data_IF_977795300292
#
_entry.id   IF_977795300292
#
_cell.length_a   1.000
_cell.length_b   1.000
_cell.length_c   1.000
_cell.angle_alpha   90.00
_cell.angle_beta   90.00
_cell.angle_gamma   90.00
#
_symmetry.space_group_name_H-M   'P 1'
#
loop_
_entity.id
_entity.type
_entity.pdbx_description
1 polymer ?
#
# COMPACT_ATOMS: atom_id res chain seq x y z
N UNK A 1 -10.86 22.35 -11.30
CA UNK A 1 -10.03 22.37 -10.24
C UNK A 1 -10.90 22.98 -8.98
N UNK A 2 -11.23 21.91 -8.26
CA UNK A 2 -12.23 22.11 -7.18
C UNK A 2 -11.09 22.60 -5.74
N UNK A 3 -11.13 23.97 -6.00
CA UNK A 3 -10.30 24.38 -4.70
C UNK A 3 -10.91 24.03 -3.17
N UNK A 4 -10.23 23.42 -2.60
CA UNK A 4 -10.34 23.21 -1.35
C UNK A 4 -9.11 24.41 -0.63
N UNK A 5 -9.55 24.28 0.35
CA UNK A 5 -9.03 24.85 1.59
C UNK A 5 -9.36 24.71 2.88
N UNK A 6 -8.71 24.99 3.93
CA UNK A 6 -9.29 24.70 5.70
C UNK A 6 -9.95 25.91 5.97
N UNK A 7 -10.14 26.86 5.26
CA UNK A 7 -11.34 27.88 5.23
C UNK A 7 -12.00 27.76 4.01
N UNK A 8 -12.32 27.12 3.27
CA UNK A 8 -13.98 26.90 2.24
C UNK A 8 -13.40 25.27 1.88
N UNK A 9 -14.81 25.00 2.79
CA UNK A 9 -15.39 22.88 2.46
C UNK A 9 -15.62 22.80 1.09
N UNK A 10 -14.93 21.98 0.39
CA UNK A 10 -15.88 21.54 -1.01
C UNK A 10 -16.96 20.76 -0.85
N UNK A 11 -18.01 20.71 -2.24
CA UNK A 11 -18.95 20.27 -1.94
C UNK A 11 -18.91 18.75 -1.18
N UNK A 12 -17.91 17.90 -1.37
CA UNK A 12 -17.79 16.73 -0.98
C UNK A 12 -17.40 16.62 0.09
N UNK A 13 -16.91 17.54 0.96
CA UNK A 13 -17.26 17.21 2.75
C UNK A 13 -18.57 17.60 3.07
N UNK A 14 -19.72 18.50 2.32
CA UNK A 14 -21.20 18.53 2.68
C UNK A 14 -21.65 17.47 2.57
N UNK A 15 -21.15 17.04 1.38
CA UNK A 15 -22.08 15.52 1.25
C UNK A 15 -22.05 14.54 2.42
N UNK A 16 -20.86 14.51 2.62
CA UNK A 16 -20.08 13.37 3.66
C UNK A 16 -20.80 13.92 5.48
N UNK A 17 -21.06 15.19 5.38
CA UNK A 17 -21.55 15.73 6.30
C UNK A 17 -22.79 15.20 6.61
N UNK A 18 -23.61 14.72 5.71
CA UNK A 18 -25.36 14.06 5.72
C UNK A 18 -24.70 13.04 6.71
N UNK A 19 -24.18 12.00 6.06
CA UNK A 19 -24.16 11.15 7.60
C UNK A 19 -23.83 11.21 9.16
N UNK A 20 -23.69 12.44 9.36
CA UNK A 20 -22.71 12.69 10.50
C UNK A 20 -23.92 12.79 11.77
N UNK A 21 -24.68 12.72 11.73
CA UNK A 21 -26.06 12.65 13.08
C UNK A 21 -26.14 11.00 12.84
N UNK A 22 -26.20 10.18 11.96
CA UNK A 22 -26.71 8.60 11.77
C UNK A 22 -25.06 8.10 12.35
N UNK A 23 -24.41 8.43 11.81
CA UNK A 23 -22.89 8.11 12.21
C UNK A 23 -22.47 8.24 14.01
N UNK A 24 -22.52 9.63 14.54
CA UNK A 24 -22.90 9.74 15.86
C UNK A 24 -23.91 9.14 16.45
N UNK A 25 -25.64 8.59 16.63
CA UNK A 25 -26.47 8.09 16.89
C UNK A 25 -25.45 6.66 17.05
N UNK A 26 -25.14 5.68 15.96
CA UNK A 26 -24.37 4.83 15.76
C UNK A 26 -23.00 4.76 17.09
N UNK A 27 -22.19 5.39 17.44
CA UNK A 27 -21.04 5.75 18.24
C UNK A 27 -21.23 5.41 19.53
N UNK A 28 -22.50 6.64 19.65
CA UNK A 28 -22.94 6.46 20.76
C UNK A 28 -23.71 5.19 21.04
N UNK A 29 -24.64 4.48 20.42
CA UNK A 29 -25.20 3.14 20.90
C UNK A 29 -24.30 2.30 21.57
N UNK A 30 -23.20 2.05 20.29
CA UNK A 30 -22.57 1.09 20.78
C UNK A 30 -21.01 1.27 21.76
N UNK A 31 -21.29 2.66 22.40
CA UNK A 31 -20.39 2.87 23.42
C UNK A 31 -18.67 2.98 22.72
N UNK A 32 -18.46 3.49 21.87
CA UNK A 32 -16.99 3.54 21.67
C UNK A 32 -16.06 4.58 22.63
N UNK A 33 -14.71 4.18 22.33
CA UNK A 33 -13.83 4.84 23.24
C UNK A 33 -13.16 5.91 22.43
N UNK A 34 -13.02 5.45 20.89
CA UNK A 34 -12.07 6.14 19.93
C UNK A 34 -12.28 5.51 18.71
N UNK A 35 -12.66 6.68 17.80
CA UNK A 35 -12.79 6.51 16.30
C UNK A 35 -11.52 6.28 15.51
N UNK A 36 -10.99 5.32 14.67
CA UNK A 36 -10.58 5.43 13.84
C UNK A 36 -10.69 5.46 12.21
N UNK A 37 -9.54 5.89 11.37
CA UNK A 37 -9.84 6.08 10.12
C UNK A 37 -9.44 5.73 9.22
N UNK A 38 -8.92 4.71 8.16
CA UNK A 38 -7.88 5.12 6.95
C UNK A 38 -8.43 5.55 6.06
N UNK A 39 -9.48 6.53 5.58
CA UNK A 39 -10.27 7.08 4.63
C UNK A 39 -10.83 8.32 4.72
N UNK A 40 -10.50 9.30 3.46
CA UNK A 40 -10.96 10.77 3.86
C UNK A 40 -12.45 10.92 4.01
N UNK A 41 -13.57 10.37 3.28
CA UNK A 41 -14.60 10.78 3.72
C UNK A 41 -15.39 10.30 5.28
N UNK A 42 -15.10 9.63 5.63
CA UNK A 42 -15.00 9.42 7.07
C UNK A 42 -14.55 10.35 8.02
N UNK A 43 -12.93 10.81 7.56
CA UNK A 43 -12.61 11.95 8.54
C UNK A 43 -13.21 13.05 8.33
N UNK A 44 -14.07 13.12 7.17
CA UNK A 44 -14.79 14.54 7.01
C UNK A 44 -15.90 14.58 7.55
N UNK A 45 -16.34 13.39 7.71
CA UNK A 45 -17.83 13.07 8.32
C UNK A 45 -17.50 13.73 9.97
N UNK A 46 -16.65 12.72 10.35
CA UNK A 46 -16.02 12.76 12.16
C UNK A 46 -15.73 14.57 11.73
N UNK A 47 -15.12 15.17 11.14
CA UNK A 47 -14.97 16.67 11.18
C UNK A 47 -15.97 17.25 11.57
N UNK A 48 -17.31 17.34 10.80
CA UNK A 48 -18.20 17.44 10.83
C UNK A 48 -18.61 17.28 12.41
N UNK A 49 -18.91 16.45 12.80
CA UNK A 49 -19.60 15.86 14.08
C UNK A 49 -18.45 16.53 15.18
N UNK A 50 -17.63 16.96 15.29
CA UNK A 50 -16.51 17.23 16.21
C UNK A 50 -17.14 18.93 16.03
N UNK A 51 -17.12 19.70 14.65
CA UNK A 51 -17.65 20.82 14.80
C UNK A 51 -19.17 21.41 15.42
N UNK A 52 -19.99 20.44 15.36
CA UNK A 52 -20.96 20.20 15.35
C UNK A 52 -21.43 19.47 17.31
N UNK A 53 -20.30 19.58 17.99
CA UNK A 53 -20.54 18.62 18.94
C UNK A 53 -21.08 17.37 19.29
N UNK A 54 -21.19 16.20 18.38
CA UNK A 54 -21.66 15.39 17.96
C UNK A 54 -20.89 14.45 18.38
N UNK A 55 -19.74 14.06 18.48
CA UNK A 55 -18.50 13.31 18.46
C UNK A 55 -17.48 13.64 19.87
N UNK A 56 -17.44 13.28 20.60
CA UNK A 56 -16.80 13.36 22.09
C UNK A 56 -15.84 12.80 22.29
N UNK A 57 -15.54 11.76 21.54
CA UNK A 57 -14.32 10.77 21.74
C UNK A 57 -13.36 11.19 21.13
N UNK A 58 -12.37 10.59 21.25
CA UNK A 58 -11.15 10.85 19.93
C UNK A 58 -11.39 10.18 18.67
N UNK A 59 -10.73 11.01 17.33
CA UNK A 59 -10.76 10.46 16.22
C UNK A 59 -9.74 10.68 15.44
N UNK A 60 -8.79 9.69 14.99
CA UNK A 60 -7.35 9.54 14.43
C UNK A 60 -8.07 8.86 13.19
N UNK A 61 -7.09 10.15 12.25
CA UNK A 61 -6.93 8.98 10.85
C UNK A 61 -5.85 8.66 10.56
N UNK A 62 -5.44 7.29 9.84
CA UNK A 62 -4.78 6.91 9.13
C UNK A 62 -4.30 7.49 7.52
N UNK A 63 -3.31 7.89 7.30
CA UNK A 63 -3.03 7.89 5.76
C UNK A 63 -2.06 6.76 5.02
N UNK A 64 -2.80 6.50 3.80
CA UNK A 64 -1.86 5.09 3.18
C UNK A 64 -1.64 5.71 1.94
N UNK A 65 -1.28 6.94 1.63
CA UNK A 65 -0.83 6.87 0.92
C UNK A 65 0.53 7.94 0.97
N UNK A 66 1.69 7.77 -0.05
CA UNK A 66 2.57 8.88 0.59
C UNK A 66 3.01 10.34 -0.37
N UNK A 67 1.78 10.83 0.31
CA UNK A 67 1.34 12.02 0.21
C UNK A 67 0.54 12.54 0.77
N UNK A 68 -0.04 13.60 0.47
CA UNK A 68 -1.28 14.59 1.46
C UNK A 68 -1.89 14.00 0.00
N UNK A 69 -3.17 13.42 0.23
CA UNK A 69 -4.21 14.24 -1.01
C UNK A 69 -4.78 14.89 -1.04
N UNK A 70 -5.71 15.44 -1.59
CA UNK A 70 -6.34 16.77 -1.78
C UNK A 70 -7.47 16.47 -0.69
N UNK A 71 -7.90 17.42 -0.12
CA UNK A 71 -9.09 17.78 0.91
C UNK A 71 -8.65 17.18 2.88
N UNK A 72 -7.53 16.57 2.53
CA UNK A 72 -7.18 15.86 4.29
C UNK A 72 -6.58 17.80 4.83
N UNK A 73 -6.91 18.77 4.24
CA UNK A 73 -6.88 20.12 4.50
C UNK A 73 -8.37 20.55 5.42
N UNK A 74 -9.07 19.65 4.55
CA UNK A 74 -10.24 20.07 5.13
C UNK A 74 -11.00 19.15 6.68
N UNK A 75 -10.29 18.71 6.78
CA UNK A 75 -10.44 17.66 8.35
C UNK A 75 -9.78 18.30 9.48
N UNK A 76 -10.35 17.93 10.48
CA UNK A 76 -9.76 18.70 12.03
C UNK A 76 -9.95 17.12 12.79
N UNK A 77 -9.19 16.28 13.19
CA UNK A 77 -9.23 15.34 13.72
C UNK A 77 -8.02 15.62 14.72
N UNK A 78 -8.04 14.93 15.63
CA UNK A 78 -7.44 14.49 16.82
C UNK A 78 -5.89 14.64 16.57
N UNK A 79 -6.02 13.36 15.85
CA UNK A 79 -4.12 12.98 15.17
C UNK A 79 -4.16 12.00 14.07
N UNK A 80 -3.08 12.42 12.55
CA UNK A 80 -3.42 12.23 11.79
C UNK A 80 -2.12 10.82 11.83
N UNK A 81 -1.89 9.78 11.32
CA UNK A 81 -0.48 8.71 11.56
C UNK A 81 -0.27 8.82 10.20
N UNK A 82 0.97 9.68 9.14
CA UNK A 82 1.01 9.55 7.78
C UNK A 82 2.67 8.80 7.34
N UNK A 83 2.33 8.39 6.46
CA UNK A 83 3.52 7.13 6.14
C UNK A 83 5.06 7.69 6.08
N UNK A 84 5.81 9.06 6.38
CA UNK A 84 6.75 9.48 6.22
C UNK A 84 7.04 10.40 7.07
N UNK A 85 7.96 10.78 7.60
CA UNK A 85 8.35 12.01 7.83
C UNK A 85 8.34 13.30 6.98
N UNK A 86 9.00 12.87 6.12
CA UNK A 86 9.31 13.87 4.64
C UNK A 86 8.33 14.37 4.48
N UNK A 87 7.11 13.68 4.36
CA UNK A 87 5.66 14.28 4.16
C UNK A 87 5.26 15.98 5.29
N UNK A 88 5.84 15.77 6.15
CA UNK A 88 4.99 16.67 7.10
C UNK A 88 5.30 17.74 6.68
N UNK A 89 5.96 18.36 5.83
CA UNK A 89 6.03 19.67 5.31
C UNK A 89 4.72 20.12 4.15
N UNK A 90 4.38 19.00 3.57
CA UNK A 90 3.42 19.14 2.42
C UNK A 90 2.15 18.97 3.37
N UNK A 91 1.97 18.40 4.36
CA UNK A 91 0.61 17.80 5.37
C UNK A 91 0.96 19.47 6.33
N UNK A 92 1.88 20.11 6.40
CA UNK A 92 1.33 21.58 6.95
C UNK A 92 1.32 22.64 5.96
N UNK A 93 1.86 22.85 5.07
CA UNK A 93 1.65 23.42 3.48
C UNK A 93 0.17 23.62 3.16
N UNK A 94 -0.53 22.27 3.49
CA UNK A 94 -2.04 22.41 3.01
C UNK A 94 -2.90 22.46 4.23
N UNK A 95 -1.95 22.94 5.46
CA UNK A 95 -2.97 23.67 6.77
C UNK A 95 -3.29 21.97 8.07
N UNK A 96 -2.96 21.14 7.99
CA UNK A 96 -2.98 20.23 8.60
C UNK A 96 -1.90 20.71 10.07
N UNK A 97 -2.11 21.12 11.48
CA UNK A 97 -1.17 21.40 12.44
C UNK A 97 0.02 20.14 12.80
N UNK A 98 1.02 20.67 12.47
CA UNK A 98 2.22 19.85 12.55
C UNK A 98 2.37 19.24 14.02
N UNK A 99 1.64 19.52 15.18
CA UNK A 99 1.74 18.73 16.29
C UNK A 99 0.55 18.04 16.26
N UNK A 100 -0.30 17.47 15.13
CA UNK A 100 -1.03 16.60 14.63
C UNK A 100 -0.90 15.37 14.13
N UNK A 101 0.53 15.69 13.66
CA UNK A 101 0.91 14.58 12.38
C UNK A 101 2.06 14.01 13.08
N UNK A 102 1.65 12.32 13.13
CA UNK A 102 2.77 11.37 13.61
C UNK A 102 3.02 10.43 12.18
N UNK A 103 4.28 10.55 12.11
CA UNK A 103 4.96 9.62 11.16
C UNK A 103 5.45 8.21 11.13
N UNK A 104 4.33 7.27 11.96
CA UNK A 104 4.37 6.15 12.08
C UNK A 104 4.22 5.40 11.13
N UNK A 105 3.71 5.38 9.87
CA UNK A 105 3.71 5.08 8.80
C UNK A 105 2.46 4.03 8.68
N UNK A 106 2.58 3.50 7.32
CA UNK A 106 0.62 2.92 7.03
C UNK A 106 0.92 1.45 7.57
N UNK A 107 0.40 0.71 8.63
CA UNK A 107 0.26 -0.19 8.90
C UNK A 107 0.00 -1.43 8.24
N UNK A 108 0.54 -2.37 8.58
CA UNK A 108 0.70 -3.75 8.07
C UNK A 108 0.40 -4.95 8.84
N UNK A 109 -0.03 -6.13 8.85
CA UNK A 109 -0.47 -7.35 9.24
C UNK A 109 1.02 -7.64 9.29
N UNK A 110 1.08 -8.69 11.02
CA UNK A 110 1.79 -8.86 11.38
C UNK A 110 3.06 -9.88 10.26
N UNK A 111 1.63 -10.96 9.87
CA UNK A 111 2.77 -11.24 9.25
C UNK A 111 3.49 -10.97 7.64
N UNK A 112 3.14 -9.36 7.21
CA UNK A 112 4.45 -8.74 6.40
C UNK A 112 5.72 -7.94 7.47
N UNK A 113 5.28 -8.36 8.79
CA UNK A 113 6.45 -7.82 9.50
C UNK A 113 7.45 -9.13 9.89
N UNK A 114 7.02 -10.42 9.80
CA UNK A 114 7.95 -11.99 9.74
C UNK A 114 8.12 -11.86 8.78
N UNK A 115 9.28 -12.53 8.81
CA UNK A 115 10.32 -12.94 7.32
C UNK A 115 10.58 -14.67 7.36
N UNK A 116 9.68 -15.10 6.39
CA UNK A 116 10.18 -16.85 6.30
C UNK A 116 11.51 -16.94 5.72
N UNK A 117 12.38 -17.51 5.78
CA UNK A 117 13.27 -17.57 4.67
C UNK A 117 12.52 -18.19 3.34
N UNK A 118 13.35 -18.27 2.53
CA UNK A 118 12.79 -18.45 0.87
C UNK A 118 12.53 -20.26 0.72
N UNK A 119 13.59 -21.11 1.72
CA UNK A 119 13.34 -22.43 1.83
C UNK A 119 11.97 -22.66 2.51
N UNK A 120 12.19 -22.21 3.24
CA UNK A 120 10.45 -22.17 4.54
C UNK A 120 9.25 -21.74 3.97
N UNK A 121 9.11 -20.84 2.80
CA UNK A 121 8.03 -20.48 1.54
C UNK A 121 7.78 -21.12 0.67
N UNK A 122 8.56 -21.17 0.12
CA UNK A 122 8.72 -22.15 -1.57
C UNK A 122 8.66 -23.87 -1.13
N UNK A 123 9.59 -24.27 -0.29
CA UNK A 123 9.45 -25.89 -0.15
C UNK A 123 8.75 -26.62 0.88
N UNK A 124 8.50 -25.66 1.68
CA UNK A 124 7.46 -26.26 3.27
C UNK A 124 6.51 -25.81 2.88
N UNK A 125 5.67 -24.70 2.46
CA UNK A 125 4.86 -24.32 2.17
C UNK A 125 3.62 -23.83 0.63
N UNK A 126 4.67 -23.79 0.12
CA UNK A 126 4.17 -23.25 -1.37
C UNK A 126 4.27 -24.44 -2.43
N UNK A 127 5.32 -25.16 -2.55
CA UNK A 127 5.85 -26.41 -3.02
C UNK A 127 6.37 -25.58 -4.42
N UNK A 128 6.92 -24.57 -4.42
CA UNK A 128 7.82 -23.84 -5.42
C UNK A 128 9.17 -24.15 -5.50
N UNK A 129 9.66 -24.63 -6.46
CA UNK A 129 11.10 -24.24 -7.29
C UNK A 129 11.74 -23.74 -6.53
N UNK A 130 12.90 -24.31 -5.50
CA UNK A 130 13.86 -23.20 -4.82
C UNK A 130 14.68 -22.86 -5.64
N UNK A 131 15.53 -23.47 -6.85
CA UNK A 131 16.83 -23.19 -6.95
C UNK A 131 16.78 -21.97 -7.93
N UNK A 132 15.40 -21.17 -8.69
CA UNK A 132 15.57 -20.78 -9.79
C UNK A 132 14.83 -19.23 -9.29
N UNK A 133 15.25 -18.00 -10.19
CA UNK A 133 14.64 -17.36 -9.62
C UNK A 133 13.33 -16.77 -10.39
N UNK A 134 12.50 -15.91 -8.75
CA UNK A 134 11.00 -16.25 -9.31
C UNK A 134 10.50 -14.31 -9.24
N UNK A 135 9.89 -14.19 -9.85
CA UNK A 135 8.77 -13.05 -9.62
C UNK A 135 7.42 -13.30 -9.46
N UNK A 136 6.87 -12.38 -8.90
CA UNK A 136 5.52 -11.79 -7.77
C UNK A 136 5.01 -10.90 -8.93
N UNK A 137 4.43 -11.36 -9.30
CA UNK A 137 3.12 -10.13 -9.97
C UNK A 137 1.93 -9.75 -9.30
N UNK A 138 1.50 -8.45 -9.15
CA UNK A 138 0.35 -7.70 -8.42
C UNK A 138 -0.08 -6.96 -8.85
N UNK A 139 -1.67 -7.11 -9.37
CA UNK A 139 -1.92 -5.99 -10.09
C UNK A 139 -3.25 -5.16 -8.78
N UNK A 140 -2.75 -5.46 -7.79
CA UNK A 140 -4.25 -4.85 -6.80
C UNK A 140 -5.79 -5.51 -7.09
N UNK A 141 -6.09 -4.76 -6.16
CA UNK A 141 -7.54 -5.25 -5.93
C UNK A 141 -8.83 -4.77 -7.64
N UNK A 142 -7.98 -4.02 -8.47
CA UNK A 142 -9.04 -3.63 -9.30
C UNK A 142 -7.91 -3.85 -10.71
N UNK A 143 -7.36 -4.76 -10.26
CA UNK A 143 -6.49 -5.31 -11.66
C UNK A 143 -5.53 -4.01 -12.11
N UNK A 144 -4.75 -4.31 -12.98
CA UNK A 144 -4.09 -3.20 -13.87
C UNK A 144 -4.41 -4.08 -15.74
N UNK A 145 -5.30 -2.84 -16.52
CA UNK A 145 -6.01 -3.31 -17.45
C UNK A 145 -4.83 -3.75 -18.77
N UNK A 146 -3.74 -4.21 -18.26
CA UNK A 146 -2.77 -4.64 -19.48
C UNK A 146 -2.04 -5.90 -18.69
N UNK A 147 -2.64 -6.71 -17.34
CA UNK A 147 -1.73 -7.76 -16.81
C UNK A 147 -1.62 -8.76 -17.89
N UNK A 148 -2.21 -8.94 -18.58
CA UNK A 148 -1.98 -10.14 -19.61
C UNK A 148 -1.25 -10.07 -20.23
N UNK A 149 -1.01 -8.93 -21.13
CA UNK A 149 0.02 -8.57 -21.78
C UNK A 149 1.41 -8.23 -21.07
N UNK A 150 1.15 -8.09 -20.17
CA UNK A 150 2.65 -8.01 -18.93
C UNK A 150 2.97 -9.11 -19.02
N UNK A 151 2.29 -10.33 -19.12
CA UNK A 151 2.26 -11.84 -18.33
C UNK A 151 3.01 -12.79 -19.05
N UNK A 152 2.60 -12.07 -20.33
CA UNK A 152 3.44 -12.77 -21.66
C UNK A 152 4.48 -12.07 -21.90
N UNK A 153 4.64 -10.61 -22.03
CA UNK A 153 6.20 -10.27 -22.19
C UNK A 153 7.33 -10.72 -21.34
N UNK A 154 6.60 -10.78 -20.19
CA UNK A 154 7.35 -11.19 -18.76
C UNK A 154 7.72 -12.50 -19.28
N UNK A 155 7.04 -13.50 -19.41
CA UNK A 155 7.13 -15.02 -19.97
C UNK A 155 7.56 -15.55 -21.39
N UNK A 156 7.89 -14.23 -21.62
CA UNK A 156 8.72 -14.51 -22.95
C UNK A 156 10.47 -13.84 -22.79
N UNK A 157 10.41 -13.34 -21.73
CA UNK A 157 11.59 -12.91 -21.52
C UNK A 157 12.39 -13.74 -20.59
N UNK A 158 11.57 -14.51 -19.56
CA UNK A 158 12.43 -15.68 -18.42
C UNK A 158 12.73 -16.76 -19.54
N UNK A 159 14.17 -16.74 -19.84
CA UNK A 159 15.03 -18.17 -20.56
C UNK A 159 15.51 -18.80 -19.29
N UNK A 160 15.53 -18.38 -18.84
CA UNK A 160 17.01 -18.91 -18.05
C UNK A 160 16.33 -19.66 -17.04
N UNK A 161 14.87 -20.37 -16.86
CA UNK A 161 14.17 -20.97 -15.71
C UNK A 161 13.46 -20.09 -14.59
N UNK A 162 13.54 -19.09 -15.12
CA UNK A 162 12.53 -18.21 -14.08
C UNK A 162 11.50 -19.06 -13.59
N UNK A 163 10.83 -18.69 -12.65
CA UNK A 163 9.42 -18.52 -12.83
C UNK A 163 8.24 -17.39 -12.07
N UNK A 164 7.72 -17.40 -12.35
CA UNK A 164 6.32 -16.48 -12.30
C UNK A 164 5.15 -16.76 -11.79
N UNK A 165 5.11 -16.48 -10.51
CA UNK A 165 3.62 -16.09 -9.46
C UNK A 165 2.37 -14.76 -10.29
N UNK A 166 1.52 -14.96 -10.10
CA UNK A 166 0.68 -13.88 -10.49
C UNK A 166 -0.62 -14.06 -9.77
N UNK A 167 -0.64 -13.09 -8.75
CA UNK A 167 -1.73 -13.24 -7.83
C UNK A 167 -2.64 -12.13 -8.75
N UNK A 168 -4.13 -12.55 -8.86
CA UNK A 168 -4.83 -11.74 -9.78
C UNK A 168 -6.12 -11.15 -8.53
N UNK A 169 -5.87 -11.78 -7.47
CA UNK A 169 -7.28 -11.52 -6.59
C UNK A 169 -8.40 -11.80 -6.65
N UNK A 170 -9.41 -10.77 -6.76
CA UNK A 170 -10.70 -11.21 -6.64
C UNK A 170 -11.32 -11.03 -8.18
N UNK A 171 -10.20 -10.95 -9.43
CA UNK A 171 -10.96 -10.99 -10.74
C UNK A 171 -10.33 -12.14 -11.29
N UNK A 172 -11.58 -12.77 -11.35
CA UNK A 172 -11.96 -14.26 -11.79
C UNK A 172 -11.75 -13.68 -13.49
N UNK A 173 -11.99 -12.71 -14.00
CA UNK A 173 -11.91 -12.71 -15.54
C UNK A 173 -10.22 -13.23 -15.98
N UNK A 174 -9.97 -11.79 -15.52
CA UNK A 174 -8.31 -11.85 -15.65
C UNK A 174 -7.63 -13.57 -15.52
N UNK A 175 -7.94 -14.33 -14.16
CA UNK A 175 -7.13 -15.47 -13.59
C UNK A 175 -7.82 -16.45 -15.01
N UNK A 176 -9.02 -16.48 -15.56
CA UNK A 176 -9.12 -17.58 -16.02
C UNK A 176 -8.78 -17.13 -17.51
N UNK A 177 -8.03 -15.93 -17.71
CA UNK A 177 -7.74 -15.71 -19.39
C UNK A 177 -6.27 -16.58 -19.05
N UNK A 178 -5.73 -16.08 -17.89
CA UNK A 178 -4.25 -16.43 -17.86
C UNK A 178 -3.92 -17.34 -17.56
N UNK A 179 -5.09 -18.63 -16.47
CA UNK A 179 -4.83 -19.88 -16.85
C UNK A 179 -5.08 -20.70 -18.22
N UNK A 180 -5.78 -19.90 -19.10
CA UNK A 180 -6.03 -19.91 -20.80
C UNK A 180 -4.91 -20.19 -21.31
N UNK A 181 -4.17 -18.87 -21.01
CA UNK A 181 -2.97 -18.74 -21.48
C UNK A 181 -1.86 -19.46 -21.59
N UNK A 182 -2.02 -19.44 -20.16
CA UNK A 182 -0.71 -19.99 -19.42
C UNK A 182 -0.45 -21.87 -19.10
N UNK A 183 -1.49 -22.20 -19.95
CA UNK A 183 -1.68 -23.88 -19.50
C UNK A 183 -0.77 -24.75 -19.66
N UNK A 184 0.12 -24.68 -20.53
CA UNK A 184 1.02 -25.50 -20.74
C UNK A 184 2.41 -24.81 -20.14
N UNK A 185 2.33 -23.55 -19.99
CA UNK A 185 3.48 -23.20 -19.22
C UNK A 185 3.97 -23.59 -17.49
N UNK A 186 4.66 -24.12 -17.32
CA UNK A 186 4.72 -24.99 -15.91
C UNK A 186 5.22 -23.87 -15.21
N UNK A 187 5.93 -22.65 -15.60
CA UNK A 187 7.23 -21.71 -14.94
C UNK A 187 6.10 -20.87 -14.59
N UNK A 188 4.73 -20.84 -14.82
CA UNK A 188 3.73 -19.87 -14.52
C UNK A 188 2.43 -20.17 -13.93
N UNK A 189 2.53 -19.51 -12.47
CA UNK A 189 1.87 -20.27 -11.59
C UNK A 189 0.47 -18.56 -11.19
N UNK A 190 -0.76 -19.42 -11.56
CA UNK A 190 -1.80 -18.09 -11.97
C UNK A 190 -2.30 -18.36 -10.23
N UNK A 191 -2.09 -17.33 -9.54
CA UNK A 191 -3.29 -17.50 -8.18
C UNK A 191 -4.06 -16.31 -7.77
N UNK A 192 -5.69 -17.05 -7.77
CA UNK A 192 -7.09 -16.16 -7.37
C UNK A 192 -6.87 -15.39 -6.39
N UNK A 193 -7.65 -15.40 -5.63
CA UNK A 193 -7.80 -14.52 -4.19
C UNK A 193 -6.95 -15.44 -3.14
N UNK A 194 -6.11 -14.79 -2.38
CA UNK A 194 -5.63 -15.51 -1.55
C UNK A 194 -5.33 -14.63 -0.18
N UNK A 195 -5.06 -15.64 0.65
CA UNK A 195 -4.67 -14.61 2.11
C UNK A 195 -3.56 -14.68 2.28
N UNK A 196 -2.36 -15.70 1.80
CA UNK A 196 -1.02 -15.93 1.89
C UNK A 196 -0.59 -15.09 1.28
N UNK A 197 -0.45 -13.86 0.90
CA UNK A 197 -0.05 -12.68 0.23
C UNK A 197 1.40 -12.64 0.70
N UNK A 198 1.48 -12.52 1.97
CA UNK A 198 2.38 -12.57 2.63
C UNK A 198 3.70 -13.75 2.33
N UNK A 199 3.63 -14.64 2.12
CA UNK A 199 4.04 -15.89 2.32
C UNK A 199 4.52 -15.95 0.74
N UNK A 200 3.72 -15.47 -0.16
CA UNK A 200 3.84 -15.29 -1.58
C UNK A 200 5.35 -14.27 -1.76
N UNK A 201 5.49 -13.01 -1.03
CA UNK A 201 6.31 -12.13 -0.83
C UNK A 201 7.44 -12.87 -0.26
N UNK A 202 7.93 -13.63 0.50
CA UNK A 202 8.80 -14.46 0.97
C UNK A 202 9.37 -15.32 0.23
N UNK A 203 8.56 -15.46 -0.42
CA UNK A 203 8.82 -16.89 -1.86
C UNK A 203 9.54 -15.91 -2.56
N UNK A 204 9.62 -14.82 -3.33
CA UNK A 204 10.05 -13.96 -4.72
C UNK A 204 11.13 -13.51 -4.04
N UNK A 205 11.93 -13.20 -5.54
CA UNK A 205 13.22 -12.61 -5.52
C UNK A 205 12.44 -10.79 -5.92
N UNK A 206 11.84 -10.72 -6.83
CA UNK A 206 11.68 -9.39 -7.51
C UNK A 206 10.00 -9.53 -7.44
N UNK A 207 8.88 -8.10 -7.02
CA UNK A 207 7.87 -7.67 -6.95
C UNK A 207 7.49 -6.84 -8.26
N UNK A 208 6.70 -7.17 -9.01
CA UNK A 208 5.81 -6.51 -10.02
C UNK A 208 5.03 -5.37 -9.39
N UNK A 209 4.56 -4.90 -9.25
CA UNK A 209 3.12 -4.30 -8.35
C UNK A 209 3.04 -2.33 -9.02
N UNK A 210 1.55 -2.25 -9.02
CA UNK A 210 1.16 -0.39 -9.79
C UNK A 210 1.71 0.02 -8.28
N UNK A 211 2.22 1.13 -7.99
CA UNK A 211 2.58 2.32 -6.59
C UNK A 211 1.37 2.59 -6.08
N UNK A 212 0.33 1.51 -5.30
CA UNK A 212 -0.57 1.73 -4.46
C UNK A 212 0.54 1.57 -3.37
N UNK A 213 -0.52 2.17 -2.07
CA UNK A 213 0.36 2.84 -0.89
C UNK A 213 0.56 1.50 -0.09
N UNK A 214 -0.63 0.65 -0.18
CA UNK A 214 -0.26 -0.62 0.83
C UNK A 214 0.50 -1.70 0.33
N UNK A 215 0.27 -2.17 -0.91
CA UNK A 215 1.08 -3.18 -1.56
C UNK A 215 2.70 -2.32 -1.55
N UNK A 216 2.68 -1.69 -1.74
CA UNK A 216 4.26 -0.80 -1.71
C UNK A 216 4.77 -0.92 -0.26
N UNK A 217 3.89 -0.81 0.93
CA UNK A 217 4.31 -0.76 1.73
C UNK A 217 4.91 -2.21 2.35
N UNK A 218 4.05 -3.09 2.14
CA UNK A 218 3.90 -4.20 2.79
C UNK A 218 5.02 -5.16 2.14
N UNK A 219 5.51 -4.79 0.57
CA UNK A 219 6.95 -5.37 0.23
C UNK A 219 7.87 -4.20 0.80
N UNK A 220 8.09 -3.11 1.22
CA UNK A 220 9.09 -2.53 1.63
C UNK A 220 9.53 -2.58 2.88
N UNK A 221 8.18 -3.13 3.44
CA UNK A 221 8.62 -3.93 5.12
C UNK A 221 8.97 -5.24 5.27
N UNK A 222 8.57 -6.20 4.19
CA UNK A 222 9.01 -7.67 3.56
C UNK A 222 10.98 -7.59 2.62
N UNK A 223 11.19 -5.92 2.54
CA UNK A 223 12.91 -6.03 2.10
C UNK A 223 12.97 -6.02 0.65
N UNK A 224 11.87 -6.51 -0.52
CA UNK A 224 11.80 -7.19 -1.32
C UNK A 224 11.78 -5.88 -2.59
N UNK A 225 13.10 -6.48 -3.60
CA UNK A 225 12.68 -5.70 -4.84
C UNK A 225 11.77 -4.97 -5.66
N UNK A 226 11.34 -4.04 -5.46
CA UNK A 226 10.27 -3.37 -6.16
C UNK A 226 10.62 -3.18 -7.63
N UNK A 227 9.36 -2.89 -8.49
CA UNK A 227 9.89 -2.70 -10.04
C UNK A 227 8.22 -2.05 -9.70
N UNK A 228 8.19 -0.88 -10.02
CA UNK A 228 6.43 -0.59 -9.81
C UNK A 228 5.88 -0.23 -11.58
N UNK A 229 4.84 -0.64 -11.80
CA UNK A 229 4.61 -0.68 -13.16
C UNK A 229 3.67 0.88 -13.43
N UNK A 230 2.77 0.68 -14.02
CA UNK A 230 2.30 2.30 -14.55
C UNK A 230 1.63 2.41 -13.61
N UNK A 231 1.15 3.57 -12.61
CA UNK A 231 0.14 4.37 -11.44
C UNK A 231 -0.97 4.58 -11.90
N UNK A 232 -1.92 4.64 -11.82
CA UNK A 232 -3.34 5.03 -11.72
C UNK A 232 -2.91 6.73 -11.37
N UNK A 233 -3.29 7.83 -12.47
CA UNK A 233 -3.27 9.27 -11.87
C UNK A 233 -3.76 9.19 -10.82
N UNK A 234 -3.05 10.40 -10.54
CA UNK A 234 -3.12 10.55 -8.75
C UNK A 234 -2.20 10.21 -7.30
N UNK A 235 -3.03 10.06 -6.64
CA UNK A 235 -1.74 9.82 -5.55
C UNK A 235 -1.25 8.09 -5.81
N UNK A 236 -1.51 7.10 -6.46
CA UNK A 236 -0.49 6.23 -6.95
C UNK A 236 1.29 6.90 -7.83
N UNK A 237 0.94 8.08 -8.62
CA UNK A 237 1.39 8.52 -9.21
C UNK A 237 2.72 9.35 -8.00
N UNK A 238 2.23 10.25 -6.93
CA UNK A 238 3.01 10.54 -5.90
C UNK A 238 3.86 9.16 -4.84
N UNK A 239 2.97 8.67 -5.17
CA UNK A 239 3.75 7.24 -4.45
C UNK A 239 5.01 6.62 -5.00
N UNK A 240 4.65 6.67 -6.64
CA UNK A 240 5.94 6.41 -7.26
C UNK A 240 6.84 7.29 -7.36
N UNK A 241 6.67 8.53 -7.04
CA UNK A 241 7.78 9.64 -6.85
C UNK A 241 8.37 9.56 -5.94
N UNK A 242 7.66 8.91 -4.09
CA UNK A 242 8.00 9.11 -3.26
C UNK A 242 9.12 7.66 -3.28
N UNK A 243 8.70 6.75 -3.87
CA UNK A 243 9.76 5.76 -3.59
C UNK A 243 10.67 5.23 -4.63
N UNK A 244 10.47 6.14 -5.59
CA UNK A 244 11.73 6.11 -6.75
C UNK A 244 12.66 7.33 -6.36
N UNK A 245 12.25 8.35 -5.70
CA UNK A 245 13.52 9.25 -5.13
C UNK A 245 14.22 8.63 -3.81
N UNK A 246 13.36 7.83 -3.21
CA UNK A 246 14.61 7.20 -2.08
C UNK A 246 15.52 5.78 -2.88
N UNK A 247 15.64 5.66 -4.09
CA UNK A 247 15.72 4.54 -4.49
C UNK A 247 15.35 3.18 -3.73
N UNK A 248 13.67 2.87 -3.13
CA UNK A 248 13.06 1.95 -2.88
C UNK A 248 12.45 0.81 -3.67
N UNK A 249 12.70 1.53 -5.00
CA UNK A 249 11.75 0.94 -6.43
C UNK A 249 12.52 1.45 -7.11
N UNK A 250 12.48 0.65 -8.56
CA UNK A 250 12.48 1.32 -10.23
C UNK A 250 11.20 1.09 -10.63
N UNK A 251 11.24 1.90 -11.94
CA UNK A 251 10.09 1.93 -12.69
C UNK A 251 10.41 2.50 -13.98
N UNK A 252 9.27 2.26 -14.84
CA UNK A 252 9.10 2.62 -16.19
C UNK A 252 8.07 2.76 -16.63
N UNK A 253 8.11 3.66 -17.95
CA UNK A 253 6.61 3.40 -18.61
C UNK A 253 6.27 2.96 -19.79
N UNK A 254 7.11 2.10 -19.73
CA UNK A 254 7.86 1.39 -21.01
C UNK A 254 7.82 -0.08 -20.57
N UNK A 255 6.72 -0.87 -20.88
CA UNK A 255 6.43 -2.98 -20.57
C UNK A 255 7.80 -3.50 -20.75
N UNK A 256 8.34 -3.56 -21.71
CA UNK A 256 9.69 -3.75 -22.29
C UNK A 256 10.27 -3.42 -20.93
N UNK A 257 11.03 -2.53 -20.88
CA UNK A 257 11.58 -1.76 -19.65
C UNK A 257 11.51 -1.90 -18.69
N UNK A 258 10.38 -2.18 -17.76
CA UNK A 258 9.82 -2.96 -16.71
C UNK A 258 10.33 -3.76 -16.59
N UNK A 259 10.49 -5.28 -17.47
CA UNK A 259 10.69 -6.39 -17.43
C UNK A 259 12.03 -6.40 -17.29
N UNK A 260 12.67 -5.86 -17.98
CA UNK A 260 14.25 -5.28 -17.68
C UNK A 260 14.79 -5.54 -16.39
N UNK A 261 14.00 -4.18 -15.90
CA UNK A 261 14.14 -3.67 -14.54
C UNK A 261 14.58 -4.73 -13.87
N UNK A 262 13.66 -5.68 -13.64
CA UNK A 262 12.80 -7.08 -12.78
C UNK A 262 14.22 -7.91 -12.83
N UNK A 263 14.73 -7.95 -14.48
CA UNK A 263 15.76 -8.81 -14.57
C UNK A 263 17.06 -8.54 -14.16
N UNK A 264 17.38 -6.92 -14.18
CA UNK A 264 18.32 -6.73 -13.62
C UNK A 264 19.05 -6.62 -12.55
N UNK A 265 17.53 -6.66 -11.44
CA UNK A 265 17.40 -6.58 -9.72
C UNK A 265 18.10 -8.46 -9.39
N UNK A 266 18.05 -9.10 -10.26
CA UNK A 266 18.16 -10.74 -10.27
C UNK A 266 19.35 -10.77 -10.42
N UNK A 267 19.94 -10.24 -11.77
CA UNK A 267 21.11 -10.43 -12.57
C UNK A 267 22.50 -9.53 -11.90
N UNK A 268 22.29 -8.76 -11.35
CA UNK A 268 23.11 -7.41 -10.33
C UNK A 268 22.84 -7.63 -9.40
N UNK A 269 23.34 -7.78 -8.41
CA UNK A 269 23.84 -7.85 -7.19
C UNK A 269 23.84 -6.73 -6.12
N UNK A 270 24.40 -5.83 -6.74
CA UNK A 270 25.02 -4.52 -6.22
C UNK A 270 23.91 -3.82 -6.57
N UNK A 271 22.71 -3.43 -7.31
CA UNK A 271 21.78 -2.63 -7.54
C UNK A 271 20.54 -3.46 -6.61
N UNK A 272 20.90 -4.58 -6.34
CA UNK A 272 19.26 -5.50 -5.49
C UNK A 272 20.18 -4.97 -4.14
N UNK A 273 21.04 -4.83 -3.76
CA UNK A 273 21.90 -4.69 -2.37
C UNK A 273 21.49 -3.18 -2.17
N UNK A 274 21.66 -2.49 -2.90
CA UNK A 274 21.33 -0.75 -2.80
C UNK A 274 20.00 -0.64 -2.35
N UNK A 275 18.88 -1.36 -3.00
CA UNK A 275 17.99 -1.02 -2.78
C UNK A 275 17.27 -1.47 -1.58
N UNK A 276 17.98 -2.67 -1.55
CA UNK A 276 17.53 -3.68 0.27
C UNK A 276 17.86 -2.55 1.16
N UNK A 277 19.35 -2.26 1.28
CA UNK A 277 20.00 -0.89 1.87
C UNK A 277 18.67 0.14 2.25
N UNK A 278 18.17 0.66 1.42
CA UNK A 278 17.40 2.01 1.20
C UNK A 278 16.38 1.28 1.66
N UNK A 279 15.36 0.44 1.38
CA UNK A 279 14.38 -0.23 2.03
C UNK A 279 14.67 -0.53 3.34
N UNK A 280 15.74 -1.19 3.92
CA UNK A 280 15.74 -1.34 5.51
C UNK A 280 16.21 0.10 6.44
N UNK A 281 16.60 1.49 5.70
CA UNK A 281 16.20 2.48 6.65
C UNK A 281 14.97 2.87 6.58
N UNK A 282 14.30 2.83 5.79
CA UNK A 282 12.90 3.69 5.09
C UNK A 282 11.58 2.78 6.12
N UNK A 283 11.68 1.20 5.99
CA UNK A 283 10.97 0.97 6.12
C UNK A 283 10.31 1.12 7.68
N UNK A 284 8.65 1.08 8.47
CA UNK A 284 8.23 0.76 9.38
C UNK A 284 7.43 -0.05 9.62
N UNK A 285 8.14 -0.92 10.04
CA UNK A 285 7.55 -2.49 10.39
C UNK A 285 6.67 -2.43 12.03
N UNK A 286 7.13 -1.56 12.95
CA UNK A 286 6.27 -1.34 14.30
C UNK A 286 5.34 -0.21 14.03
N UNK A 287 4.44 0.04 12.59
CA UNK A 287 3.44 1.03 12.46
C UNK A 287 2.23 0.99 13.19
N UNK A 288 1.83 -0.44 13.59
CA UNK A 288 1.08 -0.60 13.62
C UNK A 288 0.74 -0.56 15.40
N UNK A 289 1.84 -1.10 16.15
CA UNK A 289 2.10 -1.08 17.48
C UNK A 289 2.10 0.47 17.85
N UNK A 290 2.41 0.87 17.00
CA UNK A 290 2.91 2.70 17.53
C UNK A 290 1.15 2.87 17.49
N UNK A 291 0.73 2.78 16.74
CA UNK A 291 -0.94 3.75 16.26
C UNK A 291 -1.80 2.91 17.68
N UNK A 292 -1.63 1.32 17.73
CA UNK A 292 -2.14 0.82 19.53
C UNK A 292 -1.98 1.74 20.22
N UNK A 293 -0.15 1.59 20.90
CA UNK A 293 0.09 2.50 21.73
C UNK A 293 -0.40 4.16 21.85
N UNK A 294 -0.55 4.31 20.63
CA UNK A 294 -1.85 6.05 20.52
C UNK A 294 -2.63 5.91 20.72
N UNK A 295 -3.57 4.92 20.79
CA UNK A 295 -5.08 4.83 20.92
C UNK A 295 -5.34 4.16 22.46
N UNK A 296 -4.52 3.56 22.71
CA UNK A 296 -4.56 3.34 24.23
C UNK A 296 -4.26 4.69 25.32
N UNK A 297 -3.27 5.65 25.19
CA UNK A 297 -3.02 6.75 25.34
C UNK A 297 -4.00 7.63 25.64
N UNK A 298 -4.90 7.57 24.28
CA UNK A 298 -6.29 8.48 24.50
C UNK A 298 -7.19 8.25 24.97
N UNK A 299 -7.17 7.16 25.19
CA UNK A 299 -8.65 6.35 26.06
C UNK A 299 -8.19 6.43 27.43
N UNK A 300 -6.88 5.87 27.88
CA UNK A 300 -6.77 6.31 29.00
C UNK A 300 -6.98 7.10 29.99
N UNK A 301 -6.67 8.74 28.89
CA UNK A 301 -6.29 10.29 29.19
C UNK A 301 -4.95 10.31 29.68
N UNK A 302 -4.06 9.53 29.18
CA UNK A 302 -2.22 9.49 29.78
C UNK A 302 -1.77 10.88 28.65
#
# INVERSE_FOLDING_TARGET
>A
MLISSSRRKSPVYFANALLGKKLASYIAKHDFDIVVTPHLYPAETMTYMKKKKLLHIPAVAVGTDYTCIPFWEETDLDYYVIPHEDLIPEYVKRGVPEEKLLPYGIPVQQDFCRNLSKEVARKKKLHLPMDVPMFLVMSGSMGFGKLAVFAAELALRCRNGEHIVIICGNNAKIERILRKEFHFNKRVHIIGYTNHVSLFMDACDVIYTKPGGLTSTRSLVKNIPIVHTAPIPGCETANLHFFGARHLSVSSKHLAKQVQLGKALIENDSLREQMSEAQCRERKPEAAMQIVSLLERLVSHE
#
